data_IF_010035676358
#
_entry.id   IF_010035676358
#
_cell.length_a   1.000
_cell.length_b   1.000
_cell.length_c   1.000
_cell.angle_alpha   90.00
_cell.angle_beta   90.00
_cell.angle_gamma   90.00
#
_symmetry.space_group_name_H-M   'P 1'
#
loop_
_entity.id
_entity.type
_entity.pdbx_description
1 polymer ?
#
# COMPACT_ATOMS: atom_id res chain seq x y z
N UNK A 1 -9.90 37.94 15.03
CA UNK A 1 -9.21 37.24 15.05
C UNK A 1 -9.03 35.77 15.61
N UNK A 2 -9.54 34.43 14.69
CA UNK A 2 -10.35 33.33 15.34
C UNK A 2 -9.11 32.51 14.33
N UNK A 3 -8.11 32.50 14.37
CA UNK A 3 -7.36 31.69 13.23
C UNK A 3 -6.89 30.40 14.01
N UNK A 4 -7.68 29.17 12.82
CA UNK A 4 -7.17 27.68 12.91
C UNK A 4 -7.39 26.97 14.17
N UNK A 5 -8.86 26.31 14.26
CA UNK A 5 -9.35 25.30 14.91
C UNK A 5 -9.18 24.12 13.65
N UNK A 6 -7.82 24.05 12.87
CA UNK A 6 -7.45 23.14 11.91
C UNK A 6 -6.29 22.06 12.88
N UNK A 7 -7.03 21.15 14.12
CA UNK A 7 -6.61 20.42 14.19
C UNK A 7 -7.53 19.12 13.63
N UNK A 8 -6.59 19.08 12.41
CA UNK A 8 -6.90 18.04 11.77
C UNK A 8 -6.12 16.66 12.20
N UNK A 9 -6.68 16.26 13.53
CA UNK A 9 -6.58 14.78 14.06
C UNK A 9 -7.81 13.63 12.75
N UNK A 10 -7.07 14.23 11.91
CA UNK A 10 -7.17 12.86 11.08
C UNK A 10 -6.16 12.34 10.90
N UNK A 11 -5.22 11.50 11.93
CA UNK A 11 -4.88 10.67 12.30
C UNK A 11 -4.05 10.51 10.23
N UNK A 12 -3.16 10.35 10.40
CA UNK A 12 -2.07 9.71 9.32
C UNK A 12 -1.97 8.96 9.55
N UNK A 13 -2.95 7.50 9.70
CA UNK A 13 -2.52 6.26 9.48
C UNK A 13 -1.72 5.65 8.72
N UNK A 14 -0.40 5.44 9.18
CA UNK A 14 0.29 5.25 8.13
C UNK A 14 0.07 4.15 7.63
N UNK A 15 -0.05 4.40 6.10
CA UNK A 15 -0.90 3.46 5.29
C UNK A 15 0.51 1.48 5.47
N UNK A 16 0.26 1.29 6.33
CA UNK A 16 0.13 0.00 6.90
C UNK A 16 0.30 -1.23 5.91
N UNK A 17 -1.19 -0.81 4.96
CA UNK A 17 -1.43 -1.93 4.11
C UNK A 17 -0.21 -1.80 3.30
N UNK A 18 0.19 -0.67 2.94
CA UNK A 18 1.50 -0.29 1.80
C UNK A 18 3.22 -0.79 2.42
N UNK A 19 3.11 -0.34 3.55
CA UNK A 19 4.27 -0.90 3.90
C UNK A 19 4.16 -2.85 4.05
N UNK A 20 3.34 -2.69 4.51
CA UNK A 20 3.46 -4.33 4.34
C UNK A 20 3.40 -4.84 3.24
N UNK A 21 2.33 -4.26 1.93
CA UNK A 21 2.03 -4.84 0.50
C UNK A 21 3.94 -5.12 0.31
N UNK A 22 5.00 -3.51 0.29
CA UNK A 22 5.92 -3.32 -0.13
C UNK A 22 6.92 -4.15 0.44
N UNK A 23 6.59 -4.10 1.78
CA UNK A 23 7.54 -5.32 2.74
C UNK A 23 7.70 -6.74 1.84
N UNK A 24 6.55 -7.14 1.44
CA UNK A 24 6.23 -8.48 1.21
C UNK A 24 6.97 -9.22 -0.21
N UNK A 25 6.34 -7.59 -1.22
CA UNK A 25 7.01 -7.44 -2.50
C UNK A 25 7.92 -7.78 -2.55
N UNK A 26 9.09 -6.80 -1.61
CA UNK A 26 10.47 -6.88 -1.64
C UNK A 26 10.79 -7.98 -1.35
N UNK A 27 10.57 -8.66 -0.29
CA UNK A 27 10.86 -10.42 0.43
C UNK A 27 10.72 -11.21 -0.54
N UNK A 28 10.12 -11.25 -1.41
CA UNK A 28 9.49 -12.19 -2.28
C UNK A 28 9.96 -12.17 -3.47
N UNK A 29 10.74 -10.79 -3.80
CA UNK A 29 10.84 -10.32 -5.50
C UNK A 29 10.03 -10.29 -6.70
N UNK A 30 9.04 -11.34 -6.54
CA UNK A 30 7.85 -11.72 -7.39
C UNK A 30 6.77 -12.50 -6.69
N UNK A 31 5.64 -11.69 -6.88
CA UNK A 31 4.37 -12.39 -6.47
C UNK A 31 3.09 -12.29 -7.47
N UNK A 32 2.10 -12.95 -7.51
CA UNK A 32 0.86 -13.17 -7.95
C UNK A 32 0.36 -12.19 -7.35
N UNK A 33 -1.19 -11.51 -7.74
CA UNK A 33 -1.74 -10.61 -7.03
C UNK A 33 -2.56 -11.16 -5.56
N UNK A 34 -3.18 -12.55 -6.05
CA UNK A 34 -3.38 -13.46 -4.61
C UNK A 34 -2.83 -13.78 -4.05
N UNK A 35 -1.26 -14.28 -3.79
CA UNK A 35 -0.33 -13.96 -2.56
C UNK A 35 -0.17 -12.87 -2.24
N UNK A 36 0.22 -11.58 -3.12
CA UNK A 36 0.03 -10.46 -2.25
C UNK A 36 -1.53 -9.92 -1.51
N UNK A 37 -2.13 -10.39 -1.80
CA UNK A 37 -3.61 -9.98 -1.24
C UNK A 37 -3.77 -10.91 -0.18
N UNK A 38 -3.86 -12.32 0.04
CA UNK A 38 -4.05 -13.48 0.76
C UNK A 38 -2.87 -12.81 1.96
N UNK A 39 -1.65 -12.55 1.79
CA UNK A 39 -0.34 -12.00 2.68
C UNK A 39 -0.91 -10.81 3.79
N UNK A 40 -1.27 -9.82 2.82
CA UNK A 40 -1.73 -8.51 3.18
C UNK A 40 -2.94 -9.15 4.54
N UNK A 41 -4.47 -9.64 3.54
CA UNK A 41 -5.50 -10.23 4.20
C UNK A 41 -4.80 -10.57 5.98
N UNK A 42 -3.89 -11.63 6.11
CA UNK A 42 -3.35 -12.53 7.13
C UNK A 42 -3.18 -11.32 8.46
N UNK A 43 -1.87 -10.76 7.53
CA UNK A 43 -1.35 -9.76 8.64
C UNK A 43 -2.30 -8.53 8.90
N UNK A 44 -3.47 -8.66 7.79
CA UNK A 44 -4.39 -7.19 8.56
C UNK A 44 -5.61 -7.50 9.34
N UNK A 45 -5.50 -8.71 9.29
CA UNK A 45 -6.50 -9.90 10.57
C UNK A 45 -5.53 -9.99 11.59
N UNK A 46 -4.46 -10.39 11.56
CA UNK A 46 -3.75 -10.40 12.89
C UNK A 46 -3.50 -8.91 13.63
N UNK A 47 -3.08 -8.21 12.64
CA UNK A 47 -3.30 -6.49 13.43
C UNK A 47 -4.88 -6.15 13.92
N UNK A 48 -5.57 -6.57 13.83
CA UNK A 48 -6.98 -6.35 14.24
C UNK A 48 -7.57 -4.90 13.56
N UNK A 49 -6.49 -5.04 12.06
CA UNK A 49 -7.17 -4.00 11.21
C UNK A 49 -8.49 -4.22 10.34
N UNK A 50 -9.50 -4.15 10.97
CA UNK A 50 -10.83 -4.32 10.09
C UNK A 50 -11.09 -3.51 9.38
N UNK A 51 -10.71 -3.33 7.93
CA UNK A 51 -10.69 -1.88 7.51
C UNK A 51 -12.22 -2.00 6.32
N UNK A 52 -12.78 -2.41 7.21
CA UNK A 52 -14.98 -2.78 6.75
C UNK A 52 -15.18 -3.86 5.68
N UNK A 53 -13.96 -5.12 6.06
CA UNK A 53 -14.31 -6.28 5.23
C UNK A 53 -12.93 -6.00 4.15
N UNK A 54 -13.27 -7.67 3.47
CA UNK A 54 -11.94 -8.13 2.61
C UNK A 54 -11.93 -7.46 1.76
N UNK A 55 -13.61 -6.93 0.78
CA UNK A 55 -13.51 -6.08 -0.42
C UNK A 55 -12.92 -4.65 -0.06
N UNK A 56 -12.86 -4.07 0.97
CA UNK A 56 -12.06 -2.45 0.93
C UNK A 56 -11.15 -2.90 1.30
N UNK A 57 -10.08 -4.09 1.52
CA UNK A 57 -8.81 -4.33 1.67
C UNK A 57 -8.66 -5.07 0.20
N UNK A 58 -8.93 -5.31 -0.52
CA UNK A 58 -8.83 -5.53 -1.77
C UNK A 58 -8.80 -4.28 -2.93
N UNK A 59 -9.67 -3.42 -2.74
CA UNK A 59 -9.93 -2.22 -3.66
C UNK A 59 -8.47 -1.39 -3.03
N UNK A 60 -7.84 -1.67 -1.38
CA UNK A 60 -6.99 -0.48 -1.20
C UNK A 60 -5.77 -0.93 -1.65
N UNK A 61 -5.49 -2.73 -1.61
CA UNK A 61 -4.11 -3.34 -2.40
C UNK A 61 -4.48 -2.81 -3.60
N UNK A 62 -4.96 -3.13 -4.65
CA UNK A 62 -5.04 -2.70 -5.97
C UNK A 62 -4.78 -1.09 -6.21
N UNK A 63 -5.25 -0.50 -5.62
CA UNK A 63 -5.18 0.99 -6.04
C UNK A 63 -3.94 1.11 -5.59
N UNK A 64 -2.91 0.72 -4.76
CA UNK A 64 -1.47 0.76 -4.16
C UNK A 64 -0.64 0.12 -5.18
N UNK A 65 -0.94 -1.36 -5.21
CA UNK A 65 -0.27 -1.51 -6.60
C UNK A 65 -0.14 -0.96 -7.80
N UNK A 66 -1.46 -0.40 -8.33
CA UNK A 66 -1.18 0.63 -9.63
C UNK A 66 -0.43 1.35 -9.13
N UNK A 67 -0.30 2.41 -8.16
CA UNK A 67 0.65 3.53 -7.94
C UNK A 67 1.74 3.34 -7.86
N UNK A 68 2.00 1.54 -7.31
CA UNK A 68 2.88 1.72 -7.21
C UNK A 68 3.89 1.31 -8.85
N UNK A 69 3.38 0.39 -9.78
CA UNK A 69 3.35 -0.11 -11.30
C UNK A 69 3.62 1.41 -11.55
N UNK A 70 2.37 2.73 -11.54
CA UNK A 70 2.61 3.62 -12.13
C UNK A 70 3.87 4.90 -11.83
N UNK A 71 4.50 4.27 -10.66
CA UNK A 71 5.61 4.87 -9.73
C UNK A 71 6.87 4.07 -10.46
N UNK A 72 6.91 3.09 -10.92
CA UNK A 72 7.99 2.25 -11.64
C UNK A 72 9.02 1.49 -10.37
N UNK A 73 7.93 1.04 -9.22
CA UNK A 73 8.10 0.10 -8.58
C UNK A 73 7.95 -1.44 -8.23
N UNK A 74 6.97 -1.31 -8.70
CA UNK A 74 6.50 -2.56 -9.40
C UNK A 74 6.46 -2.79 -10.67
N UNK A 75 6.76 -3.90 -11.38
CA UNK A 75 6.71 -4.32 -12.42
C UNK A 75 5.33 -5.18 -12.56
N UNK A 76 4.49 -5.10 -13.10
CA UNK A 76 3.38 -5.99 -13.65
C UNK A 76 3.22 -6.35 -14.92
N UNK A 77 3.44 -8.17 -14.74
CA UNK A 77 3.74 -8.90 -15.90
C UNK A 77 2.13 -10.09 -15.94
N UNK A 78 1.58 -9.69 -16.48
CA UNK A 78 0.52 -10.42 -16.63
C UNK A 78 -0.63 -10.22 -14.94
N UNK A 79 -0.46 -11.56 -14.17
CA UNK A 79 -1.02 -11.64 -13.13
C UNK A 79 0.27 -11.36 -12.24
N UNK A 80 1.47 -11.59 -12.05
CA UNK A 80 2.79 -11.46 -11.56
C UNK A 80 2.96 -10.06 -11.17
N UNK A 81 3.57 -9.49 -10.18
CA UNK A 81 4.12 -8.30 -9.74
C UNK A 81 5.40 -8.15 -9.32
N UNK A 82 6.45 -8.08 -9.81
CA UNK A 82 7.67 -7.79 -9.64
C UNK A 82 8.04 -6.71 -8.89
N UNK A 83 8.76 -6.69 -7.79
CA UNK A 83 9.45 -5.68 -7.00
C UNK A 83 10.72 -5.30 -8.04
N UNK A 84 10.35 -3.85 -8.28
CA UNK A 84 11.82 -3.22 -8.64
C UNK A 84 12.87 -2.96 -7.42
N UNK A 85 14.12 -2.67 -7.58
CA UNK A 85 15.18 -1.73 -6.63
C UNK A 85 14.49 -0.81 -6.19
N UNK A 86 13.88 0.14 -6.69
CA UNK A 86 12.98 1.41 -6.74
C UNK A 86 11.95 1.64 -5.31
N UNK A 87 11.18 0.12 -6.00
CA UNK A 87 10.29 -0.06 -4.48
C UNK A 87 10.69 0.52 -3.28
N UNK A 88 11.51 0.11 -2.49
CA UNK A 88 12.00 0.40 -1.60
C UNK A 88 12.10 1.54 -1.26
N UNK A 89 12.49 2.75 -2.44
CA UNK A 89 12.74 4.19 -2.84
C UNK A 89 11.49 4.64 -2.44
N UNK A 90 9.75 4.60 -3.22
CA UNK A 90 8.68 4.71 -3.38
C UNK A 90 7.90 4.62 -1.88
N UNK A 91 8.39 3.70 -1.05
CA UNK A 91 8.05 3.40 0.36
C UNK A 91 8.26 5.05 0.99
N UNK A 92 8.97 5.54 0.99
CA UNK A 92 9.55 6.72 1.56
C UNK A 92 8.60 7.82 0.92
N UNK A 93 8.59 7.62 -0.34
CA UNK A 93 7.73 8.89 -1.02
C UNK A 93 6.24 8.86 -0.84
N UNK A 94 5.31 7.71 -0.38
CA UNK A 94 4.15 7.44 -0.20
C UNK A 94 3.59 8.25 0.72
N UNK A 95 4.79 9.17 1.63
CA UNK A 95 3.56 10.02 2.12
C UNK A 95 3.35 11.28 1.93
N UNK A 96 3.87 11.78 0.27
CA UNK A 96 3.43 13.03 -0.53
C UNK A 96 2.87 12.99 -1.46
N UNK A 97 1.43 12.56 -0.85
CA UNK A 97 0.26 12.99 -1.82
C UNK A 97 0.06 14.52 -2.33
N UNK A 98 0.60 14.71 -3.78
CA UNK A 98 0.72 15.76 -4.88
C UNK A 98 0.45 15.24 -6.02
N UNK A 99 -0.56 14.47 -6.79
CA UNK A 99 -1.45 14.58 -8.04
C UNK A 99 -1.09 16.23 -8.89
N UNK A 100 0.00 16.48 -9.86
CA UNK A 100 0.12 17.77 -10.68
C UNK A 100 -1.35 17.71 -11.42
#
# INVERSE_FOLDING_TARGET
MLEDRRSRSSRKTPDLVTDELILILHEAGMLEFNDIFQRTVVVMKAKHMSLGGEEILRLRIYEKLQNLVSAGGLMKKGREYTALPRLMALKSSTDGGGLG
#
